data_IF_136025728682
#
_entry.id   IF_136025728682
#
_cell.length_a   1.000
_cell.length_b   1.000
_cell.length_c   1.000
_cell.angle_alpha   90.00
_cell.angle_beta   90.00
_cell.angle_gamma   90.00
#
_symmetry.space_group_name_H-M   'P 1'
#
loop_
_entity.id
_entity.type
_entity.pdbx_description
1 polymer ?
#
# COMPACT_ATOMS: atom_id res chain seq x y z
N UNK A 1 13.53 -1.91 -4.30
CA UNK A 1 11.98 -2.39 -4.32
C UNK A 1 10.88 -1.20 -4.41
N UNK A 2 10.04 -1.11 -5.01
CA UNK A 2 8.84 0.11 -5.18
C UNK A 2 7.93 -0.44 -5.13
N UNK A 3 7.74 0.89 -4.13
CA UNK A 3 6.10 0.65 -3.75
C UNK A 3 5.19 1.77 -3.63
N UNK A 4 4.48 1.57 -4.81
CA UNK A 4 3.39 2.84 -4.92
C UNK A 4 1.63 2.35 -3.87
N UNK A 5 1.97 3.16 -3.08
CA UNK A 5 0.52 3.37 -2.62
C UNK A 5 -0.31 4.46 -2.71
N UNK A 6 -1.60 4.04 -2.99
CA UNK A 6 -2.89 5.05 -3.47
C UNK A 6 -3.86 4.82 -2.32
N UNK A 7 -4.60 5.81 -2.06
CA UNK A 7 -5.85 5.46 -0.97
C UNK A 7 -6.84 6.84 -2.38
N UNK A 8 -7.88 5.78 -2.40
CA UNK A 8 -8.70 6.80 -2.75
C UNK A 8 -10.43 6.43 -2.03
N UNK A 9 -11.15 7.44 -1.66
CA UNK A 9 -12.20 7.50 -0.74
C UNK A 9 -12.36 8.35 0.33
N UNK A 10 -13.56 8.66 0.68
CA UNK A 10 -14.22 9.21 1.46
C UNK A 10 -14.94 10.60 0.73
N UNK A 11 -15.70 11.18 1.91
CA UNK A 11 -16.79 12.26 1.46
C UNK A 11 -16.31 13.82 0.70
N UNK A 12 -14.69 13.57 0.07
CA UNK A 12 -14.26 14.48 -0.15
C UNK A 12 -13.42 14.42 -1.60
N UNK A 13 -13.61 13.17 -1.91
CA UNK A 13 -12.33 12.83 -2.99
C UNK A 13 -11.13 12.98 -3.25
N UNK A 14 -11.00 13.09 -1.73
CA UNK A 14 -9.12 13.23 -1.66
C UNK A 14 -8.41 11.80 -2.08
N UNK A 15 -7.69 11.86 -2.72
CA UNK A 15 -6.83 11.02 -3.07
C UNK A 15 -5.62 11.32 -2.54
N UNK A 16 -5.00 10.62 -1.73
CA UNK A 16 -4.08 10.36 -0.62
C UNK A 16 -3.10 9.27 -1.18
N UNK A 17 -1.33 8.95 -1.49
CA UNK A 17 -0.72 8.44 -1.97
C UNK A 17 0.75 8.36 -1.59
N UNK A 18 1.44 7.60 -1.79
CA UNK A 18 2.72 7.75 -1.80
C UNK A 18 3.19 6.72 -2.14
N UNK A 19 4.82 7.35 -2.95
CA UNK A 19 6.02 6.76 -3.24
C UNK A 19 6.97 6.16 -2.70
N UNK A 20 7.16 4.73 -2.32
CA UNK A 20 8.15 4.17 -1.77
C UNK A 20 9.22 3.23 -1.87
N UNK A 21 10.42 4.09 -2.22
CA UNK A 21 11.34 3.43 -3.02
C UNK A 21 12.30 2.74 -1.52
N UNK A 22 12.21 1.49 -1.27
CA UNK A 22 13.48 0.45 -0.68
C UNK A 22 14.72 1.25 -0.29
N UNK A 23 15.36 1.45 -1.97
CA UNK A 23 16.74 2.31 -1.82
C UNK A 23 16.60 3.57 -1.04
N UNK A 24 15.37 4.54 -0.95
CA UNK A 24 15.42 5.46 0.16
C UNK A 24 15.59 5.54 1.59
N UNK A 25 14.73 3.60 1.70
CA UNK A 25 14.72 3.52 2.93
C UNK A 25 15.80 3.15 3.84
N UNK A 26 15.87 3.48 5.81
CA UNK A 26 16.57 2.92 6.00
C UNK A 26 16.61 1.06 5.90
N UNK A 27 17.87 0.52 6.02
CA UNK A 27 17.92 -1.19 5.80
C UNK A 27 17.25 -1.89 6.99
N UNK A 28 16.70 -1.49 7.88
CA UNK A 28 15.79 -1.97 9.06
C UNK A 28 14.45 -1.73 8.08
N UNK A 29 14.11 -0.46 7.85
CA UNK A 29 12.84 -0.44 7.65
C UNK A 29 12.58 -1.37 6.05
N UNK A 30 13.34 -1.44 5.24
CA UNK A 30 13.07 -2.03 3.98
C UNK A 30 13.09 -3.66 4.09
N UNK A 31 14.12 -4.15 5.43
CA UNK A 31 13.79 -5.21 5.87
C UNK A 31 12.26 -5.56 6.09
N UNK A 32 11.90 -4.95 7.08
CA UNK A 32 10.61 -4.97 7.22
C UNK A 32 9.39 -5.46 6.50
N UNK A 33 9.87 -3.66 5.78
CA UNK A 33 8.69 -3.77 4.69
C UNK A 33 8.67 -5.46 4.13
N UNK A 34 9.58 -5.75 3.40
CA UNK A 34 10.01 -6.75 2.90
C UNK A 34 9.63 -7.79 3.13
N UNK A 35 9.48 -8.09 4.83
CA UNK A 35 9.11 -9.25 5.47
C UNK A 35 7.04 -9.21 5.49
N UNK A 36 6.73 -7.85 5.48
CA UNK A 36 4.96 -7.74 5.60
C UNK A 36 4.70 -8.18 3.85
N UNK A 37 5.56 -7.81 3.20
CA UNK A 37 5.03 -8.43 1.91
C UNK A 37 5.35 -10.27 1.34
N UNK A 38 6.17 -10.35 1.98
CA UNK A 38 6.32 -12.25 2.21
C UNK A 38 4.99 -12.65 2.75
N UNK A 39 5.42 -12.05 3.86
CA UNK A 39 3.98 -12.61 4.76
C UNK A 39 3.02 -12.71 4.70
N UNK A 40 2.68 -11.37 4.03
CA UNK A 40 1.37 -11.51 3.17
C UNK A 40 0.74 -12.03 1.84
N UNK A 41 1.80 -12.86 1.22
CA UNK A 41 2.14 -13.46 0.41
C UNK A 41 1.54 -12.49 -0.86
N UNK A 42 2.21 -11.11 -1.34
CA UNK A 42 1.35 -10.07 -1.92
C UNK A 42 1.24 -10.50 -3.12
N UNK A 43 2.06 -11.37 -3.92
CA UNK A 43 2.26 -11.85 -5.42
C UNK A 43 1.75 -12.69 -5.70
N UNK A 44 0.62 -13.22 -4.80
CA UNK A 44 -0.30 -14.43 -5.20
C UNK A 44 -1.17 -14.10 -4.71
N UNK A 45 -1.83 -12.88 -4.33
CA UNK A 45 -2.76 -11.76 -4.33
C UNK A 45 -3.74 -12.00 -5.35
N UNK A 46 -5.10 -11.45 -5.67
CA UNK A 46 -5.53 -11.08 -6.43
C UNK A 46 -5.33 -9.92 -7.12
N UNK A 47 -5.09 -9.21 -8.37
CA UNK A 47 -5.30 -8.42 -8.84
C UNK A 47 -6.29 -7.27 -7.97
N UNK A 48 -7.25 -7.45 -7.97
CA UNK A 48 -8.80 -7.01 -7.70
C UNK A 48 -9.31 -8.18 -6.48
N UNK A 49 -9.54 -7.09 -4.89
CA UNK A 49 -10.28 -7.66 -4.44
C UNK A 49 -11.12 -6.85 -3.72
N UNK A 50 -12.42 -6.56 -4.06
CA UNK A 50 -13.55 -5.57 -3.92
C UNK A 50 -14.68 -6.44 -2.85
N UNK A 51 -15.10 -6.02 -2.29
CA UNK A 51 -15.94 -6.27 -0.76
C UNK A 51 -17.66 -5.49 -1.98
N UNK A 52 -17.67 -5.07 -2.69
CA UNK A 52 -18.37 -4.07 -2.81
C UNK A 52 -19.42 -3.30 -1.88
N UNK A 53 -19.09 -1.86 -1.80
CA UNK A 53 -19.30 -0.52 -1.17
C UNK A 53 -19.56 0.64 -2.21
N UNK A 54 -19.91 1.23 -2.12
CA UNK A 54 -19.43 3.04 -2.71
C UNK A 54 -18.60 4.21 -1.94
N UNK A 55 -19.25 3.05 -0.72
CA UNK A 55 -18.72 4.56 0.42
C UNK A 55 -17.24 3.96 0.94
N UNK A 56 -16.84 3.17 0.50
CA UNK A 56 -15.82 1.69 0.60
C UNK A 56 -14.04 2.94 0.47
N UNK A 57 -13.06 3.40 1.44
CA UNK A 57 -12.04 3.39 0.95
C UNK A 57 -11.25 2.46 -0.18
N UNK A 58 -10.70 2.94 -1.33
CA UNK A 58 -10.55 1.73 -2.31
C UNK A 58 -8.97 2.23 -1.82
N UNK A 59 -7.59 1.15 -1.42
CA UNK A 59 -6.60 0.72 -1.49
C UNK A 59 -5.98 0.15 -2.69
N UNK A 60 -4.94 0.61 -3.74
CA UNK A 60 -4.05 0.47 -4.83
C UNK A 60 -2.24 0.07 -4.32
N UNK A 61 -2.50 -0.82 -4.39
CA UNK A 61 -1.44 -0.80 -3.65
C UNK A 61 -0.34 -1.72 -4.96
N UNK A 62 0.98 -1.38 -5.58
CA UNK A 62 1.85 -1.77 -6.57
C UNK A 62 2.47 -1.82 -6.02
N UNK A 63 3.46 -3.32 -5.64
CA UNK A 63 5.60 -3.75 -5.43
C UNK A 63 5.90 -4.35 -6.95
N UNK A 64 7.22 -3.46 -7.00
CA UNK A 64 8.30 -3.79 -7.86
C UNK A 64 9.20 -4.42 -6.96
N UNK A 65 9.11 -5.44 -7.39
CA UNK A 65 10.83 -6.12 -6.79
C UNK A 65 11.06 -6.99 -7.53
N UNK A 66 12.80 -6.80 -8.20
CA UNK A 66 13.24 -7.82 -8.87
C UNK A 66 13.22 -7.96 -10.38
N UNK A 67 12.60 -6.73 -11.10
CA UNK A 67 11.76 -6.19 -12.37
C UNK A 67 10.47 -7.44 -12.18
N UNK A 68 9.73 -7.94 -11.32
CA UNK A 68 8.46 -8.17 -11.25
C UNK A 68 7.63 -6.78 -10.88
N UNK A 69 6.49 -6.67 -11.49
CA UNK A 69 5.66 -5.62 -10.66
C UNK A 69 3.64 -6.60 -10.61
N UNK A 70 4.03 -6.40 -9.39
CA UNK A 70 2.06 -6.78 -8.81
C UNK A 70 1.67 -5.70 -8.73
N UNK A 71 0.58 -5.41 -9.10
CA UNK A 71 -0.60 -4.38 -8.48
C UNK A 71 -2.07 -5.12 -8.09
N UNK A 72 -2.29 -4.76 -6.67
CA UNK A 72 -3.21 -5.21 -6.01
C UNK A 72 -4.66 -4.06 -5.75
N UNK A 73 -5.44 -4.18 -5.77
CA UNK A 73 -6.76 -3.42 -5.39
C UNK A 73 -7.68 -3.61 -4.73
N UNK A 74 -7.57 -3.57 -3.10
CA UNK A 74 -8.13 -4.20 -2.11
C UNK A 74 -8.95 -2.83 -1.53
N UNK A 75 -10.08 -3.28 -0.70
CA UNK A 75 -10.87 -2.43 0.21
C UNK A 75 -10.53 -2.35 1.64
N UNK A 76 -10.77 -1.34 2.36
CA UNK A 76 -10.54 -1.78 3.95
C UNK A 76 -11.34 -2.83 4.82
N UNK A 77 -12.56 -2.88 3.85
CA UNK A 77 -12.98 -4.61 4.69
C UNK A 77 -12.49 -5.43 3.62
N UNK A 78 -12.05 -6.07 2.67
CA UNK A 78 -11.45 -6.58 1.82
C UNK A 78 -9.88 -7.34 1.97
N UNK A 79 -8.94 -5.94 2.66
CA UNK A 79 -7.91 -6.50 3.09
C UNK A 79 -7.41 -7.35 4.10
N UNK A 80 -6.91 -8.21 3.60
CA UNK A 80 -6.17 -9.51 5.07
C UNK A 80 -5.73 -8.67 5.53
N UNK A 81 -5.54 -9.56 7.22
CA UNK A 81 -5.15 -9.09 8.38
C UNK A 81 -3.46 -9.09 8.42
N UNK A 82 -3.27 -9.95 7.36
CA UNK A 82 -1.36 -10.44 7.18
C UNK A 82 -1.11 -9.22 6.56
N UNK A 83 -2.26 -8.29 5.63
CA UNK A 83 -1.74 -6.44 5.17
C UNK A 83 -1.58 -5.88 5.58
N UNK A 84 -2.53 -5.69 6.73
CA UNK A 84 -2.78 -4.63 7.69
C UNK A 84 -1.46 -3.62 8.29
N UNK A 85 -0.39 -4.88 8.77
CA UNK A 85 0.60 -3.84 9.29
C UNK A 85 0.98 -3.01 7.68
N UNK A 86 1.59 -3.39 6.46
CA UNK A 86 1.85 -3.22 5.49
C UNK A 86 1.27 -2.08 4.98
N UNK A 87 -0.39 -1.97 5.22
CA UNK A 87 -1.04 -1.12 5.21
C UNK A 87 -1.02 0.20 5.88
N UNK A 88 -1.10 0.30 7.00
CA UNK A 88 -0.85 1.12 8.16
C UNK A 88 0.69 1.90 8.20
N UNK A 89 1.40 1.17 7.85
CA UNK A 89 2.75 1.45 7.48
C UNK A 89 2.57 2.68 6.53
N UNK A 90 2.22 2.25 4.89
CA UNK A 90 1.92 2.68 4.25
C UNK A 90 1.56 4.27 4.24
N UNK A 91 0.17 4.21 4.84
CA UNK A 91 -0.45 5.08 5.41
C UNK A 91 0.10 6.48 6.33
N UNK A 92 0.78 5.53 7.07
CA UNK A 92 1.91 6.61 7.89
C UNK A 92 3.00 7.34 7.15
N UNK A 93 3.45 6.38 6.15
CA UNK A 93 4.65 7.41 5.24
C UNK A 93 3.98 8.50 4.28
N UNK A 94 2.62 8.32 3.81
CA UNK A 94 1.84 8.71 2.72
C UNK A 94 1.60 10.12 3.95
N UNK A 95 1.33 10.29 4.98
CA UNK A 95 1.13 11.54 6.12
C UNK A 95 2.17 12.13 6.06
N UNK A 96 3.30 11.06 6.00
CA UNK A 96 4.56 12.27 6.34
C UNK A 96 5.25 13.28 5.09
N UNK A 97 5.19 12.01 3.87
CA UNK A 97 5.23 12.43 2.69
C UNK A 97 3.84 14.10 2.24
N UNK A 98 2.72 13.83 3.00
CA UNK A 98 2.29 14.74 2.11
C UNK A 98 2.37 15.97 3.51
N UNK A 99 3.17 16.00 3.83
CA UNK A 99 3.64 17.21 5.13
C UNK A 99 4.71 18.16 4.35
N UNK A 100 5.16 17.73 3.18
CA UNK A 100 6.13 18.77 2.01
C UNK A 100 5.37 19.96 1.48
N UNK A 101 4.33 20.09 1.55
CA UNK A 101 3.66 21.38 1.22
C UNK A 101 2.51 22.06 1.84
N UNK A 102 3.10 23.42 2.54
CA UNK A 102 2.37 24.20 3.06
C UNK A 102 3.23 25.37 3.35
#
# INVERSE_FOLDING_TARGET
MHIAFQRTGGFAGIRTGCEINTENLSPEEATQVTAWVDAANFFNLPEVSRSGGADQFQYKISIEKDGRKHTVETDERATPAALSPLVKWLMAAARRGASGSG
#
